data_IF_689952481157
#
_entry.id   IF_689952481157
#
_cell.length_a   1.000
_cell.length_b   1.000
_cell.length_c   1.000
_cell.angle_alpha   90.00
_cell.angle_beta   90.00
_cell.angle_gamma   90.00
#
_symmetry.space_group_name_H-M   'P 1'
#
loop_
_entity.id
_entity.type
_entity.pdbx_description
1 polymer ?
#
# COMPACT_ATOMS: atom_id res chain seq x y z
N UNK A 1 20.19 35.61 37.91
CA UNK A 1 19.05 35.73 37.14
C UNK A 1 18.88 34.30 36.83
N UNK A 2 17.34 34.23 37.55
CA UNK A 2 16.57 32.77 36.84
C UNK A 2 15.68 32.72 35.84
N UNK A 3 15.90 31.57 35.41
CA UNK A 3 15.01 30.62 34.25
C UNK A 3 13.79 31.38 34.35
N UNK A 4 12.97 32.37 33.06
CA UNK A 4 11.57 32.58 33.82
C UNK A 4 10.82 32.12 32.84
N UNK A 5 11.38 31.80 31.91
CA UNK A 5 11.10 30.28 30.66
C UNK A 5 9.89 29.53 30.91
N UNK A 6 8.58 29.18 30.02
CA UNK A 6 7.72 28.32 30.58
C UNK A 6 7.20 27.52 29.55
N UNK A 7 7.03 26.11 29.07
CA UNK A 7 6.60 25.47 27.90
C UNK A 7 5.28 25.52 28.00
N UNK A 8 4.43 25.72 27.36
CA UNK A 8 2.89 25.35 27.44
C UNK A 8 2.39 24.55 26.42
N UNK A 9 1.50 23.41 26.46
CA UNK A 9 0.97 22.44 25.48
C UNK A 9 0.09 23.08 24.80
N UNK A 10 -0.32 23.40 23.36
CA UNK A 10 -1.36 23.56 22.67
C UNK A 10 -1.54 22.81 21.58
N UNK A 11 -2.76 22.69 21.61
CA UNK A 11 -3.84 21.96 20.76
C UNK A 11 -3.99 22.61 19.45
N UNK A 12 -3.88 21.72 17.98
CA UNK A 12 -4.51 22.75 17.22
C UNK A 12 -5.19 21.25 16.52
N UNK A 13 -6.09 22.35 15.81
CA UNK A 13 -7.33 21.18 15.03
C UNK A 13 -7.16 21.58 13.57
N UNK A 14 -6.42 20.48 12.56
CA UNK A 14 -6.26 21.35 11.27
C UNK A 14 -7.87 20.64 10.47
N UNK A 15 -8.45 20.04 10.91
CA UNK A 15 -9.88 19.47 10.39
C UNK A 15 -10.73 20.17 9.80
N UNK A 16 -10.86 21.64 10.97
CA UNK A 16 -12.03 22.48 10.30
C UNK A 16 -11.26 23.60 9.31
N UNK A 17 -12.16 24.54 9.10
CA UNK A 17 -11.40 25.32 7.50
C UNK A 17 -10.17 26.24 7.98
N UNK A 18 -9.47 26.61 6.75
CA UNK A 18 -7.71 27.19 7.49
C UNK A 18 -8.45 28.44 8.08
N UNK A 19 -9.60 29.69 8.38
CA UNK A 19 -9.85 30.30 8.73
C UNK A 19 -9.90 30.31 10.01
N UNK A 20 -11.27 29.39 10.37
CA UNK A 20 -11.59 28.46 11.60
C UNK A 20 -10.44 27.92 12.38
N UNK A 21 -9.47 27.33 12.18
CA UNK A 21 -8.30 27.19 12.35
C UNK A 21 -7.29 27.54 13.10
N UNK A 22 -7.38 28.95 12.17
CA UNK A 22 -6.04 30.32 12.59
C UNK A 22 -7.04 30.73 13.82
N UNK A 23 -8.19 31.40 13.74
CA UNK A 23 -9.15 31.93 14.47
C UNK A 23 -9.07 30.97 16.06
N UNK A 24 -9.38 29.57 15.95
CA UNK A 24 -9.22 28.81 16.94
C UNK A 24 -7.88 28.52 18.03
N UNK A 25 -6.69 28.83 16.83
CA UNK A 25 -5.52 28.49 17.27
C UNK A 25 -5.40 30.30 18.12
N UNK A 26 -5.51 31.34 17.56
CA UNK A 26 -5.24 32.59 18.29
C UNK A 26 -5.79 32.46 19.32
N UNK A 27 -7.44 32.06 19.80
CA UNK A 27 -7.95 31.58 20.88
C UNK A 27 -7.50 31.00 22.39
N UNK A 28 -7.20 30.11 21.93
CA UNK A 28 -6.04 28.79 22.66
C UNK A 28 -4.79 29.72 23.24
N UNK A 29 -4.23 30.62 22.09
CA UNK A 29 -3.10 31.04 22.50
C UNK A 29 -3.45 31.81 23.48
N UNK A 30 -4.15 32.91 23.08
CA UNK A 30 -4.31 33.80 24.21
C UNK A 30 -5.40 33.42 25.29
N UNK A 31 -5.75 32.25 25.48
CA UNK A 31 -6.64 31.41 27.21
C UNK A 31 -5.13 30.81 27.88
N UNK A 32 -3.90 30.64 27.02
CA UNK A 32 -3.11 30.18 27.75
C UNK A 32 -2.19 30.80 28.50
N UNK A 33 -1.81 32.07 27.80
CA UNK A 33 -1.70 33.23 28.52
C UNK A 33 -2.00 33.96 30.46
N UNK A 34 -3.70 33.35 30.76
CA UNK A 34 -3.74 33.15 31.81
C UNK A 34 -3.56 32.05 32.44
N UNK A 35 -2.41 31.16 32.38
CA UNK A 35 -1.83 30.05 32.68
C UNK A 35 -0.20 30.07 32.37
N UNK A 36 -0.06 31.17 32.09
CA UNK A 36 1.55 31.06 31.73
C UNK A 36 2.90 31.22 32.78
N UNK A 37 1.99 30.85 34.40
CA UNK A 37 2.85 30.66 35.16
C UNK A 37 2.38 28.71 35.91
N UNK A 38 1.42 28.46 35.03
CA UNK A 38 1.63 26.83 35.52
C UNK A 38 2.86 25.73 34.62
N UNK A 39 3.46 25.50 35.47
CA UNK A 39 4.65 24.62 34.89
C UNK A 39 4.10 23.24 34.13
N UNK A 40 4.89 22.96 32.89
CA UNK A 40 4.62 21.81 32.20
C UNK A 40 4.59 20.44 32.96
N UNK A 41 5.35 20.46 34.11
CA UNK A 41 4.85 19.33 35.43
C UNK A 41 3.64 19.23 35.69
N UNK A 42 2.93 20.82 36.34
CA UNK A 42 2.07 20.65 36.47
C UNK A 42 0.95 20.02 35.57
N UNK A 43 0.84 20.79 34.19
CA UNK A 43 0.21 20.16 33.22
C UNK A 43 0.45 18.81 32.59
N UNK A 44 1.19 18.31 32.68
CA UNK A 44 1.74 16.59 32.86
C UNK A 44 1.07 15.96 33.40
N UNK A 45 0.81 16.01 35.23
CA UNK A 45 0.23 15.60 35.98
C UNK A 45 -1.34 15.61 35.86
N UNK A 46 -1.54 16.37 35.42
CA UNK A 46 -3.45 16.71 35.40
C UNK A 46 -3.36 16.12 33.91
N UNK A 47 -2.91 15.85 33.36
CA UNK A 47 -3.00 15.22 31.95
C UNK A 47 -3.46 13.75 31.89
N UNK A 48 -4.17 12.96 31.23
CA UNK A 48 -4.52 11.60 31.20
C UNK A 48 -3.57 10.73 30.32
N UNK A 49 -2.00 10.90 30.21
CA UNK A 49 -1.72 10.53 29.94
C UNK A 49 -0.13 9.53 30.53
N UNK A 50 -0.14 8.49 29.81
CA UNK A 50 0.72 7.75 30.71
C UNK A 50 1.82 8.56 31.32
N UNK A 51 2.54 8.39 32.37
CA UNK A 51 3.77 8.66 33.19
C UNK A 51 4.71 8.19 31.83
N UNK A 52 5.80 9.23 32.00
CA UNK A 52 7.30 8.76 30.65
C UNK A 52 6.47 9.35 29.65
N UNK A 53 5.66 9.09 29.19
CA UNK A 53 5.27 9.78 27.79
C UNK A 53 4.83 11.55 27.69
N UNK A 54 5.89 12.18 26.79
CA UNK A 54 5.81 13.40 26.66
C UNK A 54 4.54 13.93 25.64
N UNK A 55 3.88 14.91 26.72
CA UNK A 55 2.67 15.46 25.93
C UNK A 55 2.78 15.91 24.80
N UNK A 56 3.95 16.25 24.04
CA UNK A 56 4.54 16.75 22.90
C UNK A 56 5.72 16.73 22.62
N UNK A 57 6.53 16.50 21.47
CA UNK A 57 7.85 16.36 20.48
C UNK A 57 8.02 17.19 20.24
N UNK A 58 7.88 18.29 19.93
CA UNK A 58 7.82 19.04 19.18
C UNK A 58 7.96 20.69 20.09
N UNK A 59 8.43 21.74 19.40
CA UNK A 59 8.50 22.95 20.23
C UNK A 59 8.61 24.03 18.73
N UNK A 60 7.42 25.20 18.93
CA UNK A 60 7.57 26.14 18.50
C UNK A 60 7.48 27.52 19.15
N UNK A 61 8.79 27.87 19.08
CA UNK A 61 9.03 29.14 19.83
C UNK A 61 8.61 30.36 18.94
N UNK A 62 8.34 31.60 19.27
CA UNK A 62 8.13 33.31 18.58
C UNK A 62 8.96 33.73 19.01
N UNK A 63 9.79 34.91 18.78
CA UNK A 63 11.27 35.65 19.10
C UNK A 63 11.16 36.71 18.64
N UNK A 64 10.91 38.00 19.12
CA UNK A 64 10.42 39.14 18.43
C UNK A 64 12.06 40.04 19.12
N UNK A 65 12.16 39.53 17.75
CA UNK A 65 13.62 40.84 17.60
C UNK A 65 13.94 41.72 17.34
N UNK A 66 13.42 42.99 17.78
CA UNK A 66 12.92 44.54 17.26
C UNK A 66 14.19 44.80 17.18
N UNK A 67 15.42 44.39 17.79
CA UNK A 67 16.84 44.99 17.78
C UNK A 67 18.23 44.48 17.45
N UNK A 68 18.56 44.53 16.28
CA UNK A 68 19.85 44.47 15.96
C UNK A 68 20.51 44.71 17.32
N UNK A 69 21.03 43.09 17.72
CA UNK A 69 21.63 43.13 18.90
C UNK A 69 23.23 43.75 17.91
N UNK A 70 23.53 45.13 17.94
CA UNK A 70 24.88 45.70 17.85
C UNK A 70 25.59 45.22 18.72
N UNK A 71 25.82 44.02 18.67
CA UNK A 71 27.54 43.22 19.04
C UNK A 71 28.37 44.17 19.55
N UNK A 72 28.09 45.59 19.73
CA UNK A 72 28.92 46.82 19.64
C UNK A 72 28.58 47.59 20.90
N UNK A 73 28.15 46.67 22.33
CA UNK A 73 27.73 47.29 23.21
C UNK A 73 27.47 45.88 24.65
N UNK A 74 28.44 44.97 24.61
CA UNK A 74 28.92 43.82 25.83
C UNK A 74 30.22 44.48 26.09
N UNK A 75 30.60 45.01 27.85
CA UNK A 75 31.43 46.07 28.42
C UNK A 75 32.74 45.72 27.68
N UNK A 76 33.31 46.80 27.67
CA UNK A 76 34.84 46.88 27.09
C UNK A 76 35.41 45.19 27.65
N UNK A 77 35.81 44.38 27.03
CA UNK A 77 36.04 43.60 27.37
C UNK A 77 35.29 41.80 27.38
N UNK A 78 34.33 41.93 26.97
CA UNK A 78 33.29 40.38 26.31
C UNK A 78 33.22 40.70 24.77
N UNK A 79 33.44 39.45 24.17
CA UNK A 79 33.19 38.76 23.15
C UNK A 79 32.53 38.05 23.11
N UNK A 80 31.36 38.00 22.09
CA UNK A 80 30.67 37.35 22.08
C UNK A 80 31.03 35.94 21.23
N UNK A 81 31.32 34.90 21.49
CA UNK A 81 32.09 34.01 20.74
C UNK A 81 30.86 32.44 19.93
N UNK A 82 30.16 31.97 20.85
CA UNK A 82 28.97 31.46 19.76
C UNK A 82 27.83 30.99 21.07
N UNK A 83 26.41 30.88 20.64
CA UNK A 83 25.33 30.38 21.38
C UNK A 83 24.93 29.08 20.81
N UNK A 84 24.70 28.09 21.92
CA UNK A 84 24.37 26.50 21.82
C UNK A 84 23.23 26.75 22.56
N UNK A 85 21.79 26.18 21.71
CA UNK A 85 20.85 25.98 22.57
C UNK A 85 20.98 24.53 22.20
N UNK A 86 20.49 23.67 23.49
CA UNK A 86 20.36 22.17 23.02
C UNK A 86 18.84 21.77 23.95
N UNK A 87 17.82 21.93 23.47
CA UNK A 87 16.44 21.50 23.69
C UNK A 87 16.75 20.13 23.75
N UNK A 88 15.62 19.25 24.89
CA UNK A 88 15.29 18.04 25.43
C UNK A 88 14.43 17.19 24.44
N UNK A 89 13.91 18.16 23.28
CA UNK A 89 12.85 17.75 22.37
C UNK A 89 13.25 17.55 21.04
N UNK A 90 12.82 16.11 20.41
CA UNK A 90 13.09 16.07 18.57
C UNK A 90 13.22 16.48 17.74
N UNK A 91 12.53 17.87 17.77
CA UNK A 91 12.05 19.04 16.99
C UNK A 91 11.81 20.64 17.85
N UNK A 92 12.46 21.22 17.43
CA UNK A 92 12.48 22.91 17.79
C UNK A 92 12.70 23.60 16.63
N UNK A 93 11.27 24.45 16.28
CA UNK A 93 11.67 25.51 15.59
C UNK A 93 10.72 26.66 16.23
N UNK A 94 12.06 27.73 15.77
CA UNK A 94 11.59 29.23 16.07
C UNK A 94 11.48 29.99 14.89
N UNK A 95 10.64 30.94 14.93
CA UNK A 95 10.14 32.09 14.37
C UNK A 95 10.97 33.11 14.80
N UNK A 96 12.20 33.63 13.93
CA UNK A 96 12.56 34.93 14.49
C UNK A 96 12.10 36.19 13.96
N UNK A 97 11.51 36.87 14.07
CA UNK A 97 10.82 38.50 13.98
C UNK A 97 11.42 39.27 14.02
N UNK A 98 11.88 40.11 12.62
CA UNK A 98 12.68 41.23 12.54
C UNK A 98 11.90 42.17 12.07
N UNK A 99 10.57 42.06 11.95
CA UNK A 99 9.76 43.07 11.96
C UNK A 99 9.61 43.44 10.27
N UNK A 100 10.26 43.35 9.52
CA UNK A 100 10.32 42.97 8.40
C UNK A 100 10.44 41.91 7.49
N UNK A 101 10.69 40.71 8.22
CA UNK A 101 11.01 39.81 7.28
C UNK A 101 11.20 38.80 8.77
N UNK A 102 10.10 37.29 8.10
CA UNK A 102 10.69 36.22 9.81
C UNK A 102 11.85 34.98 9.37
N UNK A 103 12.53 35.05 10.07
CA UNK A 103 13.20 33.92 9.82
C UNK A 103 13.01 32.62 10.46
N UNK A 104 13.62 31.38 10.10
CA UNK A 104 13.06 30.11 10.63
C UNK A 104 14.48 29.21 11.04
N UNK A 105 14.60 28.98 12.19
CA UNK A 105 15.48 28.21 13.18
C UNK A 105 15.20 27.13 13.10
N UNK A 106 15.69 26.07 12.46
CA UNK A 106 15.14 24.91 13.10
C UNK A 106 16.32 23.77 14.11
N UNK A 107 16.26 23.53 14.85
CA UNK A 107 16.91 22.18 15.67
C UNK A 107 16.19 21.10 15.66
N UNK A 108 16.83 19.64 14.56
CA UNK A 108 16.34 18.53 14.61
C UNK A 108 16.87 17.71 15.31
N UNK A 109 16.71 16.47 15.51
CA UNK A 109 17.79 14.79 15.79
C UNK A 109 17.86 14.64 14.59
N UNK A 110 18.95 13.81 14.82
CA UNK A 110 19.85 13.51 13.43
C UNK A 110 18.49 11.88 13.04
N UNK A 111 18.45 11.29 12.13
CA UNK A 111 18.55 11.56 10.62
C UNK A 111 18.25 12.72 9.67
N UNK A 112 16.73 13.49 10.65
CA UNK A 112 16.47 14.68 9.56
C UNK A 112 17.10 15.95 9.49
N UNK A 113 16.86 16.33 7.98
CA UNK A 113 17.75 17.50 7.89
C UNK A 113 16.95 18.87 8.15
N UNK A 114 17.51 19.69 9.09
CA UNK A 114 16.72 20.87 9.52
C UNK A 114 16.63 21.77 8.37
N UNK A 115 16.78 22.33 7.55
CA UNK A 115 17.23 23.16 5.86
C UNK A 115 15.43 22.48 5.30
N UNK A 116 15.76 21.04 5.46
CA UNK A 116 14.15 20.40 4.77
C UNK A 116 12.88 20.85 5.50
N UNK A 117 13.06 21.07 6.71
CA UNK A 117 12.04 21.45 7.60
C UNK A 117 11.38 23.10 7.44
N UNK A 118 12.80 23.78 7.44
CA UNK A 118 12.75 25.11 7.25
C UNK A 118 12.05 25.18 5.55
N UNK A 119 12.40 24.76 4.46
CA UNK A 119 11.90 24.69 3.35
C UNK A 119 10.08 24.51 3.33
N UNK A 120 9.71 23.34 4.13
CA UNK A 120 8.62 22.94 4.40
C UNK A 120 7.80 24.06 5.14
N UNK A 121 8.12 24.68 6.28
CA UNK A 121 7.47 25.37 7.24
C UNK A 121 7.34 26.37 5.80
N UNK A 122 7.92 27.45 5.29
CA UNK A 122 8.23 28.39 4.12
C UNK A 122 7.07 27.72 3.88
N UNK A 123 7.06 26.78 2.59
CA UNK A 123 5.94 26.20 2.04
C UNK A 123 4.52 26.38 2.16
N UNK A 124 4.66 25.59 3.52
CA UNK A 124 3.61 25.74 4.55
C UNK A 124 2.72 26.94 4.70
N UNK A 125 3.95 28.25 5.20
CA UNK A 125 2.94 29.61 5.10
C UNK A 125 3.14 29.90 3.97
N UNK A 126 3.38 29.96 3.16
CA UNK A 126 3.11 30.38 1.78
C UNK A 126 1.46 29.74 1.37
N UNK A 127 1.25 28.48 1.40
CA UNK A 127 0.35 28.26 1.23
C UNK A 127 -0.70 28.59 1.85
N UNK A 128 -0.73 28.43 2.82
CA UNK A 128 -1.53 29.04 3.95
C UNK A 128 -1.96 30.92 3.71
N UNK A 129 -1.21 31.70 3.57
CA UNK A 129 -1.41 33.17 2.75
C UNK A 129 -2.10 32.69 1.95
N UNK A 130 -1.75 32.26 0.67
CA UNK A 130 -2.33 31.95 -0.58
C UNK A 130 -3.62 31.56 -0.18
N UNK A 131 -4.02 30.46 0.77
CA UNK A 131 -5.44 30.16 0.65
C UNK A 131 -6.30 30.77 1.73
N UNK A 132 -5.72 31.92 2.50
CA UNK A 132 -6.33 33.10 2.96
C UNK A 132 -6.81 34.05 1.94
N UNK A 133 -6.24 34.38 0.79
CA UNK A 133 -6.71 35.27 -0.34
C UNK A 133 -7.91 34.62 -1.13
N UNK A 134 -7.86 33.05 -1.47
CA UNK A 134 -8.29 32.57 -2.22
C UNK A 134 -9.24 31.62 -1.74
N UNK A 135 -9.12 30.50 -0.80
CA UNK A 135 -9.98 29.48 -0.16
C UNK A 135 -9.66 29.63 1.20
N UNK A 136 -10.27 30.07 1.75
CA UNK A 136 -10.12 30.10 3.20
C UNK A 136 -11.20 29.24 4.18
N UNK A 137 -11.89 28.78 3.56
CA UNK A 137 -13.07 27.87 3.53
C UNK A 137 -12.20 26.25 3.16
N UNK A 138 -11.42 26.17 2.93
CA UNK A 138 -10.96 24.83 2.66
C UNK A 138 -10.21 24.59 4.09
N UNK A 139 -10.35 23.10 3.84
CA UNK A 139 -9.99 22.42 4.56
C UNK A 139 -8.67 22.42 5.81
N UNK A 140 -7.83 22.85 6.22
CA UNK A 140 -6.43 23.12 6.76
C UNK A 140 -5.46 21.92 6.51
N UNK A 141 -5.78 20.81 6.55
CA UNK A 141 -5.26 19.48 6.90
C UNK A 141 -4.78 19.76 4.77
N UNK A 142 -5.71 19.98 4.38
CA UNK A 142 -5.20 20.23 2.84
C UNK A 142 -4.14 21.00 2.35
N UNK A 143 -3.83 22.09 3.10
CA UNK A 143 -2.51 22.36 2.91
C UNK A 143 -1.45 22.08 2.22
N UNK A 144 -0.67 22.68 1.25
CA UNK A 144 0.46 22.12 0.63
C UNK A 144 1.08 22.45 1.59
N UNK A 145 2.45 21.13 1.89
CA UNK A 145 3.36 21.65 2.55
C UNK A 145 4.76 21.14 2.26
N UNK A 146 4.97 20.67 0.61
CA UNK A 146 5.48 20.27 -0.46
C UNK A 146 5.75 20.96 -1.04
N UNK A 147 7.05 21.69 -1.36
CA UNK A 147 7.81 22.15 -2.26
C UNK A 147 7.50 21.67 -3.97
N UNK A 148 7.28 22.38 -4.80
CA UNK A 148 6.35 22.22 -6.12
C UNK A 148 7.45 21.28 -6.99
N UNK A 149 8.81 21.48 -6.61
CA UNK A 149 9.76 20.57 -7.42
C UNK A 149 9.81 19.22 -6.94
N UNK A 150 9.43 19.22 -5.77
CA UNK A 150 9.40 18.03 -4.85
C UNK A 150 8.19 16.95 -5.20
N UNK A 151 7.06 17.91 -5.48
CA UNK A 151 5.53 17.51 -5.96
C UNK A 151 5.63 17.14 -6.91
N UNK A 152 7.05 18.25 -7.69
CA UNK A 152 6.92 17.86 -9.53
C UNK A 152 7.36 16.24 -9.17
N UNK A 153 8.62 15.79 -8.81
CA UNK A 153 9.25 14.73 -8.52
C UNK A 153 8.41 13.57 -7.90
N UNK A 154 8.10 13.85 -7.00
CA UNK A 154 7.70 12.59 -6.47
C UNK A 154 5.70 12.12 -7.22
N UNK A 155 5.26 13.01 -7.50
CA UNK A 155 3.63 12.60 -8.05
C UNK A 155 3.87 12.09 -9.80
N UNK A 156 5.03 12.95 -10.43
CA UNK A 156 4.97 13.15 -11.92
C UNK A 156 5.94 12.56 -12.73
N UNK A 157 7.80 12.69 -11.91
CA UNK A 157 8.57 12.42 -12.51
C UNK A 157 8.89 11.07 -12.07
N UNK A 158 8.88 10.32 -10.88
CA UNK A 158 9.23 8.72 -10.60
C UNK A 158 7.17 8.01 -10.80
N UNK A 159 6.37 8.54 -11.20
CA UNK A 159 5.53 8.21 -11.02
C UNK A 159 5.28 8.40 -12.92
N UNK A 160 6.15 8.47 -13.92
CA UNK A 160 6.09 8.45 -15.50
C UNK A 160 6.70 7.35 -16.21
N UNK A 161 5.86 6.04 -15.31
CA UNK A 161 5.79 4.90 -15.96
C UNK A 161 4.47 4.14 -16.94
N UNK A 162 4.53 5.11 -17.73
CA UNK A 162 3.83 5.34 -18.72
C UNK A 162 4.14 4.38 -20.44
N UNK A 163 3.80 3.15 -20.74
CA UNK A 163 4.58 2.18 -21.69
C UNK A 163 3.50 1.99 -22.47
N UNK A 164 3.29 2.00 -24.09
CA UNK A 164 2.79 0.95 -24.55
C UNK A 164 2.76 -0.71 -24.05
N UNK A 165 2.33 -1.50 -24.12
CA UNK A 165 2.13 -2.71 -24.61
C UNK A 165 0.57 -3.38 -24.84
N UNK A 166 0.72 -4.46 -25.50
CA UNK A 166 -0.29 -4.84 -26.04
C UNK A 166 -1.75 -5.16 -25.15
N UNK A 167 -2.28 -4.02 -24.66
CA UNK A 167 -3.38 -4.10 -23.51
C UNK A 167 -4.34 -5.00 -24.12
N UNK A 168 -4.92 -5.04 -25.34
CA UNK A 168 -5.95 -5.94 -25.94
C UNK A 168 -5.67 -7.55 -25.87
N UNK A 169 -4.34 -8.15 -25.73
CA UNK A 169 -4.29 -9.37 -25.85
C UNK A 169 -4.14 -9.87 -24.57
N UNK A 170 -4.76 -10.97 -24.24
CA UNK A 170 -4.60 -11.93 -23.04
C UNK A 170 -3.08 -12.71 -23.14
N UNK A 171 -2.47 -12.73 -21.57
CA UNK A 171 -1.58 -13.79 -21.60
C UNK A 171 -1.47 -14.93 -22.33
N UNK A 172 -2.60 -15.71 -22.56
CA UNK A 172 -2.21 -17.02 -23.09
C UNK A 172 -1.97 -17.05 -24.65
N UNK A 173 -2.84 -15.96 -25.52
CA UNK A 173 -2.78 -15.46 -26.56
C UNK A 173 -0.92 -14.59 -26.95
N UNK A 174 -0.87 -14.36 -25.96
CA UNK A 174 0.99 -13.93 -26.27
C UNK A 174 1.80 -15.52 -26.30
N UNK A 175 1.13 -16.21 -26.02
CA UNK A 175 1.87 -17.89 -25.75
C UNK A 175 1.58 -18.55 -26.81
N UNK A 176 0.15 -18.42 -27.46
CA UNK A 176 0.16 -18.96 -28.86
C UNK A 176 0.88 -18.20 -29.65
N UNK A 177 0.94 -16.80 -30.09
CA UNK A 177 2.30 -16.01 -30.76
C UNK A 177 3.24 -17.15 -30.91
N UNK A 178 4.13 -17.05 -29.44
CA UNK A 178 5.22 -17.76 -29.31
C UNK A 178 5.02 -18.90 -29.88
N UNK A 179 4.14 -20.21 -29.63
CA UNK A 179 4.14 -21.27 -30.18
C UNK A 179 4.26 -21.84 -31.48
N UNK A 180 3.45 -20.65 -32.40
CA UNK A 180 3.59 -20.38 -33.66
C UNK A 180 4.92 -19.65 -34.36
N UNK A 181 5.73 -19.36 -33.52
CA UNK A 181 6.84 -18.49 -33.86
C UNK A 181 7.61 -19.63 -34.12
N UNK A 182 8.26 -19.84 -32.85
CA UNK A 182 9.24 -21.32 -32.59
C UNK A 182 8.65 -22.54 -31.98
N UNK A 183 7.98 -23.09 -33.01
CA UNK A 183 6.90 -24.56 -32.52
C UNK A 183 7.94 -25.64 -31.41
N UNK A 184 9.03 -25.75 -31.96
CA UNK A 184 9.84 -26.85 -31.70
C UNK A 184 11.07 -26.17 -30.34
N UNK A 185 11.18 -24.92 -30.44
CA UNK A 185 12.15 -24.65 -29.31
C UNK A 185 11.43 -25.30 -28.02
N UNK A 186 12.11 -25.17 -27.03
CA UNK A 186 11.91 -25.68 -25.37
C UNK A 186 11.08 -24.50 -24.50
N UNK A 187 9.95 -24.86 -23.83
CA UNK A 187 9.48 -24.03 -23.51
C UNK A 187 9.31 -24.31 -21.91
N UNK A 188 9.62 -24.96 -21.82
CA UNK A 188 9.37 -25.87 -20.15
C UNK A 188 10.58 -27.00 -19.83
N UNK A 189 11.36 -26.83 -18.61
CA UNK A 189 12.50 -27.86 -18.04
C UNK A 189 11.91 -28.28 -16.86
N UNK A 190 11.72 -29.34 -16.64
CA UNK A 190 11.61 -29.88 -14.88
C UNK A 190 12.34 -31.20 -15.21
N UNK A 191 13.78 -31.10 -13.95
CA UNK A 191 14.47 -32.05 -13.90
C UNK A 191 14.86 -32.45 -15.38
N UNK A 192 15.31 -33.36 -15.77
CA UNK A 192 16.09 -34.03 -16.97
C UNK A 192 15.25 -33.77 -18.22
N UNK A 193 13.88 -33.33 -17.87
CA UNK A 193 12.74 -33.35 -19.35
C UNK A 193 12.28 -32.29 -19.39
N UNK A 194 12.29 -32.44 -20.78
CA UNK A 194 11.81 -31.08 -21.54
C UNK A 194 10.50 -30.96 -22.34
N UNK A 195 9.25 -30.23 -22.57
CA UNK A 195 8.70 -30.26 -23.22
C UNK A 195 8.86 -28.57 -24.49
N UNK A 196 8.52 -28.82 -25.87
CA UNK A 196 8.80 -28.05 -26.51
C UNK A 196 7.45 -26.84 -26.87
N UNK A 197 7.38 -25.45 -27.27
CA UNK A 197 6.11 -25.19 -27.41
C UNK A 197 4.83 -25.57 -27.51
N UNK A 198 5.44 -26.33 -28.83
CA UNK A 198 4.08 -27.09 -29.21
C UNK A 198 3.57 -27.87 -28.38
N UNK A 199 4.31 -29.23 -27.88
CA UNK A 199 3.73 -29.97 -27.17
C UNK A 199 3.22 -29.25 -25.66
N UNK A 200 3.59 -27.93 -24.94
CA UNK A 200 2.61 -27.42 -24.16
C UNK A 200 2.05 -27.37 -24.39
N UNK A 201 1.65 -26.87 -25.39
CA UNK A 201 0.37 -25.76 -26.02
C UNK A 201 -0.85 -26.89 -26.30
N UNK A 202 -0.24 -27.85 -27.13
CA UNK A 202 -1.22 -29.18 -27.51
C UNK A 202 -1.75 -29.70 -26.11
N UNK A 203 -1.17 -30.15 -25.43
CA UNK A 203 -1.47 -30.83 -23.63
C UNK A 203 -2.38 -29.23 -23.01
N UNK A 204 -2.14 -28.14 -22.98
CA UNK A 204 -2.99 -27.05 -22.18
C UNK A 204 -4.42 -26.64 -22.95
N UNK A 205 -4.14 -27.37 -24.75
CA UNK A 205 -5.33 -27.14 -25.48
C UNK A 205 -6.42 -28.15 -25.02
N UNK A 206 -6.10 -29.48 -25.17
CA UNK A 206 -6.62 -30.53 -25.12
C UNK A 206 -7.61 -30.39 -23.69
N UNK A 207 -6.95 -30.29 -22.49
CA UNK A 207 -7.42 -29.73 -21.30
C UNK A 207 -8.14 -28.35 -21.12
N UNK A 208 -7.99 -27.27 -21.68
CA UNK A 208 -8.86 -26.41 -22.11
C UNK A 208 -10.34 -26.34 -23.11
N UNK A 209 -10.47 -27.24 -23.73
CA UNK A 209 -11.34 -27.82 -24.51
C UNK A 209 -12.37 -28.33 -23.45
N UNK A 210 -11.19 -29.47 -23.05
CA UNK A 210 -12.52 -30.12 -21.21
C UNK A 210 -12.50 -29.66 -20.36
N UNK A 211 -12.30 -28.32 -19.99
CA UNK A 211 -12.68 -27.21 -19.29
C UNK A 211 -13.90 -26.72 -19.59
N UNK A 212 -13.64 -26.09 -20.73
CA UNK A 212 -15.03 -25.35 -21.57
C UNK A 212 -16.14 -26.39 -21.74
N UNK A 213 -15.96 -27.49 -21.97
CA UNK A 213 -17.13 -28.64 -22.23
C UNK A 213 -17.67 -28.32 -20.50
N UNK A 214 -17.44 -28.51 -19.37
CA UNK A 214 -17.60 -28.45 -18.06
C UNK A 214 -18.03 -27.18 -17.96
N UNK A 215 -18.40 -26.66 -18.59
CA UNK A 215 -18.86 -24.85 -18.47
C UNK A 215 -17.99 -23.92 -17.70
N UNK A 216 -16.72 -24.27 -17.73
CA UNK A 216 -15.86 -22.72 -17.55
C UNK A 216 -15.73 -22.06 -18.46
N UNK A 217 -16.52 -20.72 -18.51
CA UNK A 217 -15.98 -19.86 -18.73
C UNK A 217 -15.63 -17.97 -18.11
N UNK A 218 -15.40 -16.94 -18.95
CA UNK A 218 -14.79 -16.14 -18.09
C UNK A 218 -15.01 -15.65 -17.27
N UNK A 219 -14.43 -15.36 -16.11
CA UNK A 219 -14.39 -15.25 -14.31
C UNK A 219 -14.66 -16.34 -13.68
N UNK A 220 -14.81 -17.57 -13.92
CA UNK A 220 -15.25 -18.94 -13.99
C UNK A 220 -13.86 -18.97 -12.96
N UNK A 221 -13.81 -19.32 -11.55
CA UNK A 221 -12.69 -19.51 -10.85
C UNK A 221 -12.43 -21.26 -10.78
N UNK A 222 -11.52 -21.79 -11.19
CA UNK A 222 -11.14 -23.07 -11.39
C UNK A 222 -9.83 -23.66 -9.92
N UNK A 223 -9.91 -24.36 -9.30
CA UNK A 223 -8.82 -24.17 -8.30
C UNK A 223 -7.96 -25.24 -9.05
N UNK A 224 -6.91 -25.24 -8.49
CA UNK A 224 -5.50 -25.86 -8.87
C UNK A 224 -4.63 -26.38 -7.55
N UNK A 225 -4.70 -28.03 -7.37
CA UNK A 225 -3.98 -28.11 -5.95
C UNK A 225 -3.24 -29.43 -6.95
N UNK A 226 -1.65 -28.92 -7.51
CA UNK A 226 -1.25 -29.73 -8.45
C UNK A 226 0.42 -29.45 -7.37
N UNK A 227 0.90 -30.97 -7.39
CA UNK A 227 2.64 -30.47 -6.81
C UNK A 227 3.52 -29.60 -8.22
N UNK A 228 4.49 -29.22 -8.39
CA UNK A 228 5.29 -28.73 -9.09
C UNK A 228 6.14 -29.67 -9.57
N UNK A 229 5.34 -29.41 -10.76
CA UNK A 229 5.57 -30.50 -12.47
C UNK A 229 5.26 -29.74 -14.06
N UNK A 230 5.22 -30.64 -14.78
CA UNK A 230 4.70 -29.82 -16.03
C UNK A 230 3.50 -29.58 -16.03
N UNK A 231 2.39 -30.49 -15.62
CA UNK A 231 1.35 -31.16 -15.33
C UNK A 231 0.65 -29.34 -14.76
N UNK A 232 1.28 -29.05 -13.49
CA UNK A 232 1.10 -27.90 -12.94
C UNK A 232 0.79 -26.45 -14.05
N UNK A 233 1.50 -26.53 -14.87
CA UNK A 233 1.81 -25.54 -15.66
C UNK A 233 0.92 -25.40 -16.96
N UNK A 234 0.51 -26.66 -17.39
CA UNK A 234 -0.47 -27.01 -18.21
C UNK A 234 -1.50 -26.84 -17.50
N UNK A 235 -1.97 -27.04 -16.18
CA UNK A 235 -3.22 -26.75 -16.08
C UNK A 235 -3.64 -25.33 -16.16
N UNK A 236 -2.61 -24.04 -15.52
CA UNK A 236 -2.48 -22.91 -15.72
C UNK A 236 -2.89 -22.51 -16.89
N UNK A 237 -2.01 -22.66 -17.99
CA UNK A 237 -2.63 -22.36 -19.25
C UNK A 237 -3.91 -23.25 -19.99
N UNK A 238 -4.33 -23.99 -19.61
CA UNK A 238 -5.32 -24.86 -19.71
C UNK A 238 -6.66 -23.54 -19.03
N UNK A 239 -6.33 -23.57 -18.00
CA UNK A 239 -7.67 -22.64 -17.37
C UNK A 239 -7.93 -21.30 -18.21
N UNK A 240 -6.23 -20.84 -18.18
CA UNK A 240 -6.41 -19.42 -19.25
C UNK A 240 -6.96 -19.38 -20.38
N UNK A 241 -6.58 -20.50 -21.17
CA UNK A 241 -7.09 -20.68 -22.37
C UNK A 241 -8.89 -21.23 -22.52
N UNK A 242 -8.91 -21.72 -21.62
CA UNK A 242 -10.75 -22.12 -21.13
C UNK A 242 -11.34 -20.68 -20.32
N UNK A 243 -10.89 -19.55 -20.35
CA UNK A 243 -11.02 -18.10 -20.07
C UNK A 243 -11.52 -17.89 -18.38
N UNK A 244 -11.31 -18.89 -17.74
CA UNK A 244 -11.08 -19.38 -15.90
C UNK A 244 -9.72 -18.49 -15.48
N UNK A 245 -10.29 -18.38 -14.18
CA UNK A 245 -8.94 -17.76 -13.69
C UNK A 245 -9.06 -19.09 -12.50
N UNK A 246 -7.24 -19.13 -12.18
CA UNK A 246 -6.58 -20.02 -11.16
C UNK A 246 -7.15 -19.75 -9.95
N UNK A 247 -7.31 -20.53 -8.84
CA UNK A 247 -7.45 -20.61 -7.54
C UNK A 247 -5.99 -21.33 -7.10
N UNK A 248 -4.91 -20.71 -7.24
CA UNK A 248 -3.56 -21.87 -6.45
C UNK A 248 -4.29 -22.16 -4.73
N UNK A 249 -3.93 -23.79 -4.75
CA UNK A 249 -3.89 -24.62 -3.61
C UNK A 249 -2.70 -25.46 -3.10
N UNK A 250 -1.79 -24.19 -2.42
CA UNK A 250 -0.67 -24.87 -2.29
C UNK A 250 -1.05 -26.13 -0.97
N UNK A 251 -0.66 -27.63 -2.16
CA UNK A 251 -0.83 -28.99 -1.03
C UNK A 251 -0.21 -28.78 0.12
N UNK A 252 0.50 -28.32 0.86
CA UNK A 252 1.71 -28.14 2.00
C UNK A 252 0.88 -27.20 2.95
N UNK A 253 0.01 -26.36 2.88
CA UNK A 253 -1.16 -25.57 3.42
C UNK A 253 -1.83 -26.51 4.56
N UNK A 254 -2.15 -26.13 5.80
CA UNK A 254 -2.59 -26.66 6.97
C UNK A 254 -4.72 -26.87 6.18
N UNK A 255 -5.23 -28.25 6.66
CA UNK A 255 -6.33 -28.32 5.66
C UNK A 255 -7.32 -27.84 5.62
N UNK A 256 -7.33 -26.65 7.13
CA UNK A 256 -8.26 -25.61 7.66
C UNK A 256 -8.35 -24.40 6.49
N UNK A 257 -7.18 -24.21 6.30
CA UNK A 257 -5.93 -22.83 5.61
C UNK A 257 -7.27 -23.27 3.84
N UNK A 258 -6.79 -24.46 3.62
CA UNK A 258 -7.57 -24.97 2.12
C UNK A 258 -9.11 -25.15 2.08
N UNK A 259 -9.54 -25.57 3.47
CA UNK A 259 -11.08 -25.37 3.23
C UNK A 259 -11.57 -23.87 3.50
N UNK A 260 -11.08 -22.94 4.11
CA UNK A 260 -11.34 -21.80 4.00
C UNK A 260 -10.53 -20.83 2.73
N UNK A 261 -10.49 -20.86 2.15
CA UNK A 261 -9.95 -20.67 0.44
C UNK A 261 -10.81 -20.99 -0.40
N UNK A 262 -11.40 -22.61 -0.21
CA UNK A 262 -12.11 -23.26 -1.32
C UNK A 262 -13.90 -22.62 -0.85
N UNK A 263 -14.15 -22.42 0.31
CA UNK A 263 -15.23 -22.00 0.71
C UNK A 263 -15.64 -20.59 0.64
N UNK A 264 -14.42 -19.88 0.28
CA UNK A 264 -14.88 -18.30 0.22
C UNK A 264 -14.75 -17.93 -1.77
N UNK A 265 -13.65 -18.64 -2.17
CA UNK A 265 -13.80 -19.07 -3.62
C UNK A 265 -14.90 -19.70 -4.32
N UNK A 266 -15.28 -20.83 -3.99
CA UNK A 266 -16.11 -21.09 -4.48
C UNK A 266 -16.19 -21.93 -5.83
N UNK A 267 -14.94 -22.56 -6.13
CA UNK A 267 -14.64 -23.07 -7.53
C UNK A 267 -15.89 -24.06 -7.59
N UNK A 268 -15.73 -24.17 -9.38
CA UNK A 268 -16.99 -25.18 -9.32
C UNK A 268 -15.78 -26.66 -10.10
N UNK A 269 -15.16 -26.30 -10.26
CA UNK A 269 -13.70 -27.42 -10.58
C UNK A 269 -12.31 -27.13 -9.62
N UNK A 270 -11.92 -28.25 -9.83
CA UNK A 270 -10.43 -28.12 -9.27
C UNK A 270 -9.35 -29.47 -9.93
N UNK A 271 -8.46 -28.83 -10.59
CA UNK A 271 -7.66 -29.63 -11.06
C UNK A 271 -6.40 -30.10 -9.94
N UNK A 272 -6.42 -31.18 -9.96
CA UNK A 272 -5.50 -32.14 -9.13
C UNK A 272 -4.51 -33.15 -9.78
N UNK A 273 -3.53 -33.54 -9.07
CA UNK A 273 -2.48 -34.85 -9.07
C UNK A 273 -2.72 -35.56 -7.93
N UNK A 274 -1.82 -36.43 -7.79
CA UNK A 274 -2.53 -38.25 -6.90
C UNK A 274 -2.66 -37.26 -5.03
N UNK A 275 -1.43 -36.30 -5.31
CA UNK A 275 -1.42 -35.91 -3.78
C UNK A 275 -2.64 -34.67 -3.82
N UNK A 276 -2.71 -34.03 -4.13
CA UNK A 276 -3.86 -32.91 -4.21
C UNK A 276 -5.21 -33.62 -4.55
N UNK A 277 -5.16 -34.44 -4.96
CA UNK A 277 -6.91 -35.57 -4.95
C UNK A 277 -6.84 -35.99 -3.78
N UNK A 278 -5.88 -37.06 -3.08
CA UNK A 278 -5.67 -37.33 -1.60
C UNK A 278 -6.23 -35.96 -0.22
N UNK A 279 -5.82 -34.84 -0.14
CA UNK A 279 -5.76 -33.82 0.47
C UNK A 279 -7.43 -33.19 0.20
N UNK A 280 -7.89 -33.20 -0.85
CA UNK A 280 -9.16 -32.72 -1.24
C UNK A 280 -10.17 -33.94 -0.58
N UNK A 281 -9.81 -35.33 -0.82
CA UNK A 281 -10.90 -35.96 -0.80
C UNK A 281 -10.94 -36.54 1.12
N UNK A 282 -9.67 -35.99 1.91
CA UNK A 282 -9.56 -36.49 2.70
C UNK A 282 -9.96 -35.30 4.18
N UNK A 283 -9.87 -34.47 3.47
CA UNK A 283 -10.66 -32.76 4.31
C UNK A 283 -12.52 -33.16 3.39
N UNK A 284 -12.86 -33.80 3.15
CA UNK A 284 -14.21 -33.84 2.44
C UNK A 284 -14.45 -32.66 1.58
N UNK A 285 -13.87 -31.84 0.98
CA UNK A 285 -13.68 -31.01 0.19
C UNK A 285 -14.48 -31.09 -1.17
N UNK A 286 -14.81 -32.21 -2.00
CA UNK A 286 -15.63 -32.78 -2.47
C UNK A 286 -17.30 -33.40 -2.26
N UNK A 287 -17.30 -33.08 -0.81
CA UNK A 287 -18.80 -33.20 -0.46
C UNK A 287 -19.87 -31.84 -1.00
N UNK A 288 -21.09 -32.17 -0.93
CA UNK A 288 -22.24 -30.48 -0.84
C UNK A 288 -21.91 -29.91 -0.35
N UNK A 289 -21.72 -28.35 -0.26
CA UNK A 289 -21.48 -27.71 0.91
C UNK A 289 -22.45 -26.87 0.72
N UNK A 290 -23.25 -27.15 2.31
CA UNK A 290 -24.35 -26.09 2.18
C UNK A 290 -24.50 -24.56 1.75
N UNK A 291 -25.39 -24.50 1.26
CA UNK A 291 -25.58 -23.41 0.57
C UNK A 291 -26.90 -22.47 1.29
N UNK A 292 -26.87 -21.35 1.73
CA UNK A 292 -28.14 -20.79 2.43
C UNK A 292 -29.35 -20.85 1.35
N UNK A 293 -28.78 -21.26 -0.04
CA UNK A 293 -30.55 -21.10 -0.92
C UNK A 293 -29.82 -22.27 -2.21
N UNK A 294 -29.59 -23.25 -1.46
CA UNK A 294 -30.49 -25.02 -1.90
C UNK A 294 -29.94 -25.36 -3.34
N UNK A 295 -28.98 -25.34 -4.07
CA UNK A 295 -28.05 -25.74 -5.20
C UNK A 295 -26.65 -26.06 -4.51
N UNK A 296 -26.78 -27.49 -4.45
CA UNK A 296 -25.27 -28.05 -3.17
C UNK A 296 -24.29 -28.63 -4.65
N UNK A 297 -23.58 -27.75 -5.60
CA UNK A 297 -23.16 -28.75 -6.44
C UNK A 297 -21.79 -29.00 -5.61
N UNK A 298 -21.11 -30.42 -6.02
CA UNK A 298 -19.86 -30.82 -5.35
C UNK A 298 -18.87 -30.23 -6.52
N UNK A 299 -17.72 -29.78 -6.22
CA UNK A 299 -16.06 -29.63 -6.51
C UNK A 299 -16.45 -30.33 -7.23
N UNK A 300 -16.62 -30.43 -8.92
CA UNK A 300 -15.80 -31.17 -9.77
C UNK A 300 -14.47 -31.77 -9.61
N UNK A 301 -13.59 -32.49 -8.92
CA UNK A 301 -12.14 -32.82 -9.29
C UNK A 301 -12.00 -33.50 -10.59
N UNK A 302 -10.71 -33.19 -11.54
CA UNK A 302 -10.38 -33.61 -12.80
C UNK A 302 -9.00 -34.19 -12.38
N UNK A 303 -8.57 -34.87 -12.70
CA UNK A 303 -6.78 -35.34 -13.01
C UNK A 303 -6.32 -34.88 -13.47
N UNK A 304 -5.71 -33.76 -13.42
CA UNK A 304 -4.67 -33.68 -14.58
C UNK A 304 -3.88 -33.98 -15.39
N UNK A 305 -3.31 -35.30 -14.72
CA UNK A 305 -2.85 -36.09 -15.95
C UNK A 305 -3.57 -37.16 -16.92
N UNK A 306 -4.70 -36.81 -16.55
CA UNK A 306 -5.65 -37.48 -17.56
C UNK A 306 -5.04 -37.50 -18.92
N UNK A 307 -4.90 -38.60 -19.82
CA UNK A 307 -4.71 -38.23 -21.19
C UNK A 307 -6.39 -38.33 -21.87
N UNK A 308 -6.73 -37.01 -22.44
CA UNK A 308 -7.53 -36.38 -23.03
C UNK A 308 -7.68 -36.53 -24.48
N UNK A 309 -9.33 -36.88 -25.24
CA UNK A 309 -9.41 -37.22 -26.97
C UNK A 309 -9.83 -35.55 -27.30
N UNK A 310 -9.79 -34.77 -26.25
CA UNK A 310 -10.06 -33.16 -26.84
C UNK A 310 -9.37 -32.76 -28.04
N UNK A 311 -10.08 -31.90 -28.65
CA UNK A 311 -8.73 -30.78 -29.74
C UNK A 311 -7.47 -30.69 -29.51
N UNK A 312 -6.71 -30.56 -29.85
CA UNK A 312 -5.16 -30.04 -29.89
C UNK A 312 -4.94 -28.82 -30.07
N UNK A 313 -6.15 -27.41 -30.95
CA UNK A 313 -6.23 -26.20 -31.49
C UNK A 313 -6.81 -25.38 -30.51
N UNK A 314 -5.79 -24.75 -30.43
CA UNK A 314 -6.42 -23.56 -29.68
C UNK A 314 -7.47 -23.15 -29.45
N UNK A 315 -8.18 -22.97 -28.34
CA UNK A 315 -9.98 -22.89 -28.13
C UNK A 315 -9.82 -21.29 -28.18
N UNK A 316 -11.08 -20.90 -29.49
CA UNK A 316 -12.17 -19.99 -29.49
C UNK A 316 -12.64 -19.53 -28.68
N UNK A 317 -12.49 -18.45 -28.04
CA UNK A 317 -13.37 -17.83 -26.28
C UNK A 317 -14.45 -16.55 -27.17
N UNK A 318 -15.34 -16.71 -27.62
CA UNK A 318 -16.07 -15.22 -28.04
C UNK A 318 -16.39 -14.44 -26.39
N UNK A 319 -16.17 -13.61 -26.37
CA UNK A 319 -16.02 -12.90 -25.08
C UNK A 319 -15.40 -12.38 -23.99
N UNK A 320 -13.84 -13.37 -24.10
CA UNK A 320 -13.02 -13.46 -23.38
C UNK A 320 -11.55 -12.45 -23.82
N UNK A 321 -11.77 -11.26 -22.41
CA UNK A 321 -11.06 -9.87 -23.19
C UNK A 321 -10.22 -9.90 -21.62
N UNK A 322 -8.99 -9.23 -21.73
CA UNK A 322 -8.20 -8.53 -20.62
C UNK A 322 -8.28 -8.01 -19.25
N UNK A 323 -9.98 -7.91 -19.32
CA UNK A 323 -10.39 -7.19 -18.26
C UNK A 323 -10.93 -8.60 -17.17
N UNK A 324 -11.08 -9.87 -17.62
CA UNK A 324 -11.58 -10.82 -17.35
C UNK A 324 -10.17 -10.98 -15.85
N UNK A 325 -10.82 -11.78 -14.95
CA UNK A 325 -9.58 -12.46 -14.35
C UNK A 325 -8.43 -13.57 -14.53
N UNK A 326 -7.65 -13.50 -14.31
CA UNK A 326 -6.60 -14.69 -14.71
C UNK A 326 -6.04 -15.46 -13.31
N UNK A 327 -6.10 -14.98 -12.13
CA UNK A 327 -6.04 -15.68 -11.04
C UNK A 327 -6.54 -14.70 -10.17
N UNK A 328 -6.67 -15.89 -8.89
CA UNK A 328 -7.19 -15.00 -7.21
C UNK A 328 -6.18 -15.60 -6.28
N UNK A 329 -5.17 -14.81 -5.51
CA UNK A 329 -4.31 -15.30 -4.59
C UNK A 329 -4.84 -14.95 -3.37
N UNK A 330 -4.70 -15.62 -2.78
CA UNK A 330 -5.17 -16.00 -1.18
C UNK A 330 -3.85 -15.06 0.02
N UNK A 331 -3.97 -13.97 -0.07
CA UNK A 331 -3.41 -13.55 1.20
C UNK A 331 -3.77 -13.66 2.87
N UNK A 332 -2.73 -13.37 3.69
CA UNK A 332 -3.43 -13.45 5.04
C UNK A 332 -3.63 -12.31 5.12
N UNK A 333 -5.53 -12.12 6.10
CA UNK A 333 -6.13 -11.31 6.23
C UNK A 333 -5.72 -10.97 7.77
N UNK A 334 -5.89 -9.32 7.72
CA UNK A 334 -5.68 -9.34 9.16
C UNK A 334 -6.57 -9.33 9.68
N UNK A 335 -7.80 -9.76 9.64
CA UNK A 335 -8.92 -10.56 10.63
C UNK A 335 -8.68 -11.66 10.92
N UNK A 336 -7.61 -13.08 10.60
CA UNK A 336 -7.72 -14.11 10.41
C UNK A 336 -7.89 -14.98 9.23
N UNK A 337 -8.61 -14.40 8.57
CA UNK A 337 -9.67 -15.03 7.50
C UNK A 337 -8.63 -14.90 6.49
N UNK A 338 -8.52 -15.59 4.95
CA UNK A 338 -7.72 -15.60 3.90
C UNK A 338 -9.15 -14.62 2.98
N UNK A 339 -7.75 -13.73 2.39
CA UNK A 339 -8.77 -12.65 1.38
C UNK A 339 -7.96 -12.67 -0.02
N UNK A 340 -9.08 -13.20 -0.81
CA UNK A 340 -8.48 -13.52 -2.43
C UNK A 340 -9.25 -12.51 -3.38
#
# INVERSE_FOLDING_TARGET
MGLFINTLPLRVDLNCSIHESVLRTHARLASLLEHEHASLVLAQRCSNVPQGTPLFSSILNYRHNSSSLDTASIDPGIVYLQYNERTNYPLTLAVEDFGTELGLTVDVIQPFDPERICIYMQQALQSLVEAFDHTPDTVARQLGVLPLEERKLLLQTWNSTQQDYPSHQCVHHLFEQQVERTPQATALVFMDQSLSYSELNERANRLAHHLVGLGVQPDTLVAICVERSFAMIVGVLAILKAGGAYVPLDPTYPKERLISILEDARPIIALVDNVGHTILKDAKLNQPRQKDHGDETPIVLIDINEKRSSPHTNPELPGLTPNHLTYVIYTSGSTGKPKG
#
